data_IF_534551251590
#
_entry.id   IF_534551251590
#
_cell.length_a   1.000
_cell.length_b   1.000
_cell.length_c   1.000
_cell.angle_alpha   90.00
_cell.angle_beta   90.00
_cell.angle_gamma   90.00
#
_symmetry.space_group_name_H-M   'P 1'
#
loop_
_entity.id
_entity.type
_entity.pdbx_description
1 polymer ?
#
# COMPACT_ATOMS: atom_id res chain seq x y z
N UNK A 1 -26.81 -5.56 23.81
CA UNK A 1 -26.28 -5.75 22.73
C UNK A 1 -25.42 -4.35 22.39
N UNK A 2 -24.02 -4.80 22.98
CA UNK A 2 -23.03 -3.67 22.73
C UNK A 2 -23.05 -3.07 20.84
N UNK A 3 -23.15 -1.86 20.56
CA UNK A 3 -23.04 -1.69 19.04
C UNK A 3 -21.44 -1.68 18.83
N UNK A 4 -21.34 -2.73 17.80
CA UNK A 4 -20.01 -3.28 17.78
C UNK A 4 -19.36 -1.75 16.69
N UNK A 5 -19.90 -0.63 16.67
CA UNK A 5 -19.25 0.55 15.86
C UNK A 5 -19.34 1.83 16.81
N UNK A 6 -18.01 2.67 16.57
CA UNK A 6 -18.46 3.99 16.40
C UNK A 6 -19.74 4.66 16.12
N UNK A 7 -20.41 5.45 17.16
CA UNK A 7 -21.10 6.70 16.53
C UNK A 7 -20.62 7.61 16.01
N UNK A 8 -21.14 8.15 14.50
CA UNK A 8 -20.65 8.90 13.80
C UNK A 8 -20.96 10.21 13.95
N UNK A 9 -20.43 10.83 15.23
CA UNK A 9 -20.61 12.46 15.56
C UNK A 9 -19.96 13.58 14.40
N UNK A 10 -19.64 13.33 13.09
CA UNK A 10 -19.08 14.05 12.08
C UNK A 10 -19.94 14.43 11.87
N UNK A 11 -19.70 16.44 11.14
CA UNK A 11 -20.58 17.02 10.62
C UNK A 11 -21.15 16.40 9.28
N UNK A 12 -22.40 16.91 8.68
CA UNK A 12 -21.76 16.56 7.39
C UNK A 12 -21.37 17.73 6.21
N UNK A 13 -21.15 17.10 4.76
CA UNK A 13 -19.82 17.95 4.05
C UNK A 13 -20.31 19.26 3.56
N UNK A 14 -19.92 20.46 3.56
CA UNK A 14 -20.18 21.88 3.38
C UNK A 14 -19.11 22.28 2.74
N UNK A 15 -20.03 22.63 1.29
CA UNK A 15 -18.52 23.07 0.35
C UNK A 15 -17.37 24.18 1.21
N UNK A 16 -16.00 24.23 0.88
CA UNK A 16 -15.31 25.15 0.81
C UNK A 16 -15.73 26.53 0.18
N UNK A 17 -15.85 27.53 1.42
CA UNK A 17 -16.30 28.94 0.64
C UNK A 17 -15.19 29.81 0.77
N UNK A 18 -14.62 31.08 -0.52
CA UNK A 18 -13.84 31.73 -0.21
C UNK A 18 -13.63 32.57 1.10
N UNK A 19 -14.83 32.97 2.31
CA UNK A 19 -14.55 34.04 2.98
C UNK A 19 -14.23 33.89 4.59
N UNK A 20 -13.10 34.07 5.00
CA UNK A 20 -12.13 34.82 6.23
C UNK A 20 -12.81 34.24 7.44
N UNK A 21 -11.36 33.70 8.02
CA UNK A 21 -11.46 33.66 9.89
C UNK A 21 -13.25 34.03 10.69
N UNK A 22 -12.87 33.19 11.61
CA UNK A 22 -13.31 33.21 12.95
C UNK A 22 -13.16 32.50 13.97
N UNK A 23 -11.72 32.77 15.06
CA UNK A 23 -11.68 31.89 15.89
C UNK A 23 -12.77 32.25 16.81
N UNK A 24 -13.30 31.03 17.52
CA UNK A 24 -14.12 31.19 18.87
C UNK A 24 -13.53 29.86 19.94
N UNK A 25 -13.94 30.71 21.19
CA UNK A 25 -13.09 29.61 22.06
C UNK A 25 -14.05 28.43 22.91
N UNK A 26 -13.23 27.31 23.44
CA UNK A 26 -13.30 27.04 24.82
C UNK A 26 -14.42 25.88 25.25
N UNK A 27 -13.71 24.61 25.18
CA UNK A 27 -13.93 23.91 26.58
C UNK A 27 -14.92 22.94 26.64
N UNK A 28 -14.56 21.44 26.92
CA UNK A 28 -14.71 20.65 28.15
C UNK A 28 -14.05 19.51 27.86
N UNK A 29 -13.42 18.98 28.82
CA UNK A 29 -12.05 18.17 28.95
C UNK A 29 -11.03 16.88 28.50
N UNK A 30 -12.33 16.18 28.36
CA UNK A 30 -11.68 15.14 28.66
C UNK A 30 -11.73 14.17 26.89
N UNK A 31 -13.08 13.65 26.79
CA UNK A 31 -14.06 12.95 25.56
C UNK A 31 -13.88 14.28 24.23
N UNK A 32 -14.75 15.68 24.48
CA UNK A 32 -14.71 16.43 24.24
C UNK A 32 -13.13 16.87 23.21
N UNK A 33 -12.39 16.74 23.65
CA UNK A 33 -11.09 16.94 23.51
C UNK A 33 -10.61 15.97 22.45
N UNK A 34 -11.10 14.76 22.02
CA UNK A 34 -10.55 14.11 21.04
C UNK A 34 -11.61 14.32 19.73
N UNK A 35 -12.95 14.94 20.53
CA UNK A 35 -13.93 15.05 19.51
C UNK A 35 -13.51 16.62 18.92
N UNK A 36 -13.69 17.07 19.49
CA UNK A 36 -13.10 18.56 19.46
C UNK A 36 -11.52 18.66 17.98
N UNK A 37 -11.14 17.95 18.59
CA UNK A 37 -9.79 17.76 17.72
C UNK A 37 -9.76 17.17 16.37
N UNK A 38 -11.35 16.34 16.27
CA UNK A 38 -11.45 15.41 15.32
C UNK A 38 -12.39 16.39 14.24
N UNK A 39 -13.04 17.43 14.78
CA UNK A 39 -14.07 18.58 14.06
C UNK A 39 -12.98 19.76 13.99
N UNK A 40 -11.70 19.96 14.88
CA UNK A 40 -11.08 21.19 14.18
C UNK A 40 -10.27 20.74 12.80
N UNK A 41 -9.97 19.00 12.61
CA UNK A 41 -9.30 18.76 11.61
C UNK A 41 -10.03 18.75 10.47
N UNK A 42 -11.05 18.32 10.60
CA UNK A 42 -12.32 18.74 9.85
C UNK A 42 -12.34 20.01 9.10
N UNK A 43 -12.30 20.97 10.14
CA UNK A 43 -12.77 22.36 9.63
C UNK A 43 -11.29 22.93 8.95
N UNK A 44 -10.42 22.61 8.50
CA UNK A 44 -9.12 22.87 7.90
C UNK A 44 -9.35 22.96 6.69
N UNK A 45 -8.52 23.70 5.90
CA UNK A 45 -8.25 23.86 4.31
C UNK A 45 -7.83 22.12 4.04
N UNK A 46 -8.38 22.23 2.96
CA UNK A 46 -7.66 20.85 2.41
C UNK A 46 -6.40 21.02 2.05
N UNK A 47 -5.74 21.99 1.62
CA UNK A 47 -4.34 21.93 1.63
C UNK A 47 -3.58 21.21 2.84
N UNK A 48 -4.36 22.04 3.97
CA UNK A 48 -3.30 22.41 5.47
C UNK A 48 -3.66 20.69 5.85
N UNK A 49 -4.73 20.35 5.80
CA UNK A 49 -5.36 18.75 5.92
C UNK A 49 -4.36 18.04 5.35
N UNK A 50 -4.01 17.96 4.24
CA UNK A 50 -2.90 17.27 2.96
C UNK A 50 -1.77 17.28 3.15
N UNK A 51 -0.95 18.14 4.14
CA UNK A 51 0.25 18.21 4.44
C UNK A 51 0.25 17.91 5.81
N UNK A 52 -0.79 17.73 6.59
CA UNK A 52 -0.59 17.14 8.02
C UNK A 52 -0.50 15.64 7.33
N UNK A 53 -1.68 15.06 6.40
CA UNK A 53 -1.50 13.34 6.32
C UNK A 53 -0.63 13.20 5.88
N UNK A 54 0.18 13.98 4.98
CA UNK A 54 1.36 13.16 4.54
C UNK A 54 2.32 13.81 5.04
N UNK A 55 2.61 14.44 6.12
CA UNK A 55 3.46 13.98 7.40
C UNK A 55 3.09 12.64 8.29
N UNK A 56 1.97 12.49 8.38
CA UNK A 56 1.60 11.42 9.51
C UNK A 56 1.92 10.20 8.30
N UNK A 57 1.23 10.24 7.42
CA UNK A 57 1.81 9.00 6.68
C UNK A 57 3.34 8.87 6.26
N UNK A 58 4.46 9.71 6.11
CA UNK A 58 5.72 9.41 6.10
C UNK A 58 6.46 9.24 7.37
N UNK A 59 6.06 9.54 8.70
CA UNK A 59 5.89 9.32 10.03
C UNK A 59 5.65 7.56 10.27
N UNK A 60 4.61 6.89 9.90
CA UNK A 60 4.05 5.85 9.31
C UNK A 60 4.94 5.01 8.79
N UNK A 61 4.82 5.34 7.61
CA UNK A 61 6.07 4.53 6.88
C UNK A 61 7.32 3.92 7.62
N UNK A 62 7.71 5.03 7.77
CA UNK A 62 9.22 4.92 8.44
C UNK A 62 8.73 3.97 9.84
N UNK A 63 8.26 4.05 10.55
CA UNK A 63 7.99 2.87 11.48
C UNK A 63 7.17 1.38 10.85
N UNK A 64 6.67 1.24 9.85
CA UNK A 64 6.06 0.19 9.49
C UNK A 64 7.68 -0.89 8.50
N UNK A 65 8.20 0.19 7.81
CA UNK A 65 9.66 0.12 7.41
C UNK A 65 10.73 -0.86 8.44
N UNK A 66 10.72 -0.02 9.31
CA UNK A 66 11.46 -0.08 10.48
C UNK A 66 11.05 -1.53 10.97
N UNK A 67 9.87 -1.49 11.38
CA UNK A 67 9.31 -3.30 12.35
C UNK A 67 9.32 -4.36 10.98
N UNK A 68 9.04 -4.16 10.03
CA UNK A 68 9.18 -4.92 8.90
C UNK A 68 10.04 -5.66 8.10
N UNK A 69 11.23 -4.35 8.12
CA UNK A 69 12.65 -4.78 6.87
C UNK A 69 13.67 -4.50 7.75
N UNK A 70 14.02 -3.11 8.72
CA UNK A 70 14.79 -3.15 9.69
C UNK A 70 15.61 -3.60 10.60
N UNK A 71 14.54 -4.38 11.48
CA UNK A 71 14.59 -4.83 12.55
C UNK A 71 15.63 -5.89 12.68
N UNK A 72 16.67 -6.10 13.40
CA UNK A 72 17.90 -6.82 13.50
C UNK A 72 18.24 -8.45 13.06
N UNK A 73 16.64 -8.91 12.88
CA UNK A 73 17.02 -9.97 11.88
C UNK A 73 15.83 -10.08 10.62
N UNK A 74 16.17 -9.89 9.32
CA UNK A 74 15.84 -9.54 8.50
C UNK A 74 15.04 -11.02 7.72
N UNK A 75 14.13 -11.18 8.98
CA UNK A 75 13.46 -12.67 8.68
C UNK A 75 12.52 -12.15 7.81
N UNK A 76 12.39 -12.91 6.17
CA UNK A 76 11.65 -12.26 5.38
C UNK A 76 10.53 -14.25 5.46
N UNK A 77 9.67 -14.11 5.71
CA UNK A 77 8.79 -15.49 6.41
C UNK A 77 8.78 -16.53 4.84
N UNK A 78 9.18 -17.57 4.75
CA UNK A 78 8.59 -18.02 3.71
C UNK A 78 7.00 -18.22 2.92
N UNK A 79 6.78 -17.59 1.95
CA UNK A 79 5.48 -17.61 1.84
C UNK A 79 4.78 -16.19 1.87
N UNK A 80 5.98 -15.40 2.84
CA UNK A 80 4.80 -13.80 2.63
C UNK A 80 4.65 -13.27 1.98
N UNK A 81 3.15 -12.88 2.14
CA UNK A 81 2.29 -12.15 1.26
C UNK A 81 2.40 -10.59 1.47
N UNK A 82 1.44 -9.98 0.64
CA UNK A 82 1.20 -8.70 0.27
C UNK A 82 -0.10 -8.32 1.30
N UNK A 83 -0.82 -9.19 1.95
CA UNK A 83 -1.53 -9.28 3.17
C UNK A 83 -1.30 -8.64 4.25
N UNK A 84 -0.19 -9.45 4.69
CA UNK A 84 0.22 -9.36 6.50
C UNK A 84 1.24 -9.81 6.57
N UNK A 85 2.25 -9.42 4.92
CA UNK A 85 3.79 -9.63 5.39
C UNK A 85 4.18 -8.32 4.34
N UNK A 86 6.30 -8.47 4.10
CA UNK A 86 6.92 -7.70 3.71
C UNK A 86 6.51 -7.52 2.03
N UNK A 87 5.88 -8.15 1.53
CA UNK A 87 5.70 -7.66 0.21
C UNK A 87 4.13 -6.54 -0.04
N UNK A 88 3.88 -6.35 1.36
CA UNK A 88 2.85 -5.11 1.73
C UNK A 88 3.81 -3.78 2.02
N UNK A 89 4.82 -4.13 2.54
CA UNK A 89 6.01 -3.03 2.79
C UNK A 89 6.82 -2.22 1.31
N UNK A 90 7.06 -3.19 0.23
CA UNK A 90 7.48 -3.17 -0.77
C UNK A 90 6.50 -2.33 -1.38
N UNK A 91 4.73 -2.91 -1.14
CA UNK A 91 4.04 -1.96 -1.99
C UNK A 91 3.92 -0.77 -1.87
N UNK A 92 4.26 -0.64 -0.39
CA UNK A 92 3.81 0.58 0.19
C UNK A 92 5.18 1.91 -0.20
N UNK A 93 6.33 1.28 -0.19
CA UNK A 93 7.34 1.98 -0.87
C UNK A 93 6.98 2.41 -2.45
N UNK A 94 6.30 1.21 -2.96
CA UNK A 94 6.34 1.54 -4.60
C UNK A 94 5.48 2.63 -4.44
N UNK A 95 4.14 2.63 -3.59
CA UNK A 95 2.94 3.90 -3.73
C UNK A 95 3.95 5.28 -3.34
N UNK A 96 4.50 5.49 -2.46
CA UNK A 96 5.48 6.31 -1.80
C UNK A 96 6.43 7.34 -2.49
N UNK A 97 6.77 6.14 -3.77
CA UNK A 97 7.78 6.72 -5.13
C UNK A 97 6.65 7.32 -6.10
N UNK A 98 5.87 7.04 -6.26
CA UNK A 98 4.96 7.04 -7.52
C UNK A 98 4.37 8.27 -6.90
N UNK A 99 4.28 8.83 -5.82
CA UNK A 99 3.55 10.22 -4.94
C UNK A 99 4.48 11.04 -4.91
N UNK A 100 6.33 10.74 -4.23
CA UNK A 100 6.77 11.85 -3.87
C UNK A 100 8.40 11.58 -4.91
N UNK A 101 8.06 10.30 -5.79
CA UNK A 101 9.58 10.44 -6.82
C UNK A 101 11.08 9.75 -5.66
N UNK A 102 10.60 9.74 -4.75
CA UNK A 102 11.43 9.14 -3.50
C UNK A 102 12.55 7.58 -4.33
N UNK A 103 13.67 7.50 -5.12
CA UNK A 103 14.43 6.77 -5.43
C UNK A 103 14.91 5.57 -4.14
N UNK A 104 15.10 6.29 -2.88
CA UNK A 104 15.49 5.35 -1.97
C UNK A 104 14.16 4.36 -1.67
N UNK A 105 13.12 4.67 -1.21
CA UNK A 105 11.88 3.82 -1.28
C UNK A 105 11.69 2.73 -2.38
N UNK A 106 12.11 3.18 -3.78
CA UNK A 106 11.87 2.66 -4.83
C UNK A 106 13.15 1.00 -5.04
N UNK A 107 14.20 1.69 -4.37
CA UNK A 107 15.50 0.45 -3.98
C UNK A 107 15.38 -0.33 -3.29
N UNK A 108 14.54 -0.04 -2.08
CA UNK A 108 14.40 -0.82 -0.62
C UNK A 108 12.95 -1.47 -1.23
N UNK A 109 11.77 -1.40 -1.85
CA UNK A 109 11.05 -1.88 -2.13
C UNK A 109 11.90 -2.74 -3.25
N UNK A 110 12.64 -2.65 -4.07
CA UNK A 110 13.12 -3.63 -4.87
C UNK A 110 13.71 -4.69 -3.95
N UNK A 111 14.69 -4.35 -3.21
CA UNK A 111 15.59 -4.89 -2.22
C UNK A 111 14.48 -6.54 -1.48
N UNK A 112 13.53 -5.69 -1.02
CA UNK A 112 12.26 -7.18 0.09
C UNK A 112 11.60 -7.58 -1.21
N UNK A 113 11.48 -7.31 -2.64
CA UNK A 113 10.83 -8.01 -3.47
C UNK A 113 11.76 -9.41 -3.81
N UNK A 114 12.79 -8.91 -4.05
CA UNK A 114 14.25 -9.35 -4.42
C UNK A 114 13.76 -10.90 -3.41
N UNK A 115 14.15 -10.57 -1.77
CA UNK A 115 14.91 -11.42 -0.73
C UNK A 115 13.28 -12.09 -0.58
N UNK A 116 11.85 -11.59 -1.18
CA UNK A 116 10.54 -12.33 -1.07
C UNK A 116 10.74 -13.51 -2.06
N UNK A 117 11.31 -13.49 -3.02
CA UNK A 117 11.15 -14.18 -4.46
C UNK A 117 12.63 -15.15 -4.07
N UNK A 118 13.34 -14.75 -2.97
CA UNK A 118 14.94 -15.88 -2.99
C UNK A 118 14.14 -16.52 -1.70
N UNK A 119 13.03 -16.06 -0.84
CA UNK A 119 12.53 -16.65 0.45
C UNK A 119 11.35 -17.47 -0.26
N UNK A 120 10.98 -17.32 -1.48
CA UNK A 120 9.91 -17.94 -1.66
C UNK A 120 9.97 -19.56 -1.77
N UNK A 121 8.77 -20.40 -0.97
CA UNK A 121 9.08 -21.98 -1.40
C UNK A 121 7.44 -22.19 -2.34
N UNK A 122 6.71 -23.13 -1.47
CA UNK A 122 5.19 -23.20 -2.94
C UNK A 122 4.21 -22.43 -1.94
N UNK A 123 4.05 -21.25 -2.40
CA UNK A 123 3.22 -20.23 -2.11
C UNK A 123 2.03 -21.54 -2.46
N UNK A 124 0.95 -21.64 -1.66
CA UNK A 124 -0.34 -22.29 -1.99
C UNK A 124 -1.59 -21.62 -3.09
N UNK A 125 -1.07 -20.20 -2.80
CA UNK A 125 -2.04 -19.29 -3.77
C UNK A 125 -1.38 -18.79 -4.81
N UNK A 126 -1.62 -17.97 -6.06
CA UNK A 126 -1.48 -17.26 -6.97
C UNK A 126 -2.12 -16.22 -7.44
N UNK A 127 -2.97 -15.67 -6.28
CA UNK A 127 -3.35 -14.11 -6.45
C UNK A 127 -2.78 -12.92 -5.85
N UNK A 128 -2.81 -11.88 -6.37
CA UNK A 128 -2.00 -10.63 -5.93
C UNK A 128 -1.98 -10.22 -4.72
N UNK A 129 -2.94 -10.56 -3.57
CA UNK A 129 -2.94 -10.26 -2.10
C UNK A 129 -2.63 -11.70 -1.61
N UNK A 130 -2.08 -12.73 -1.91
CA UNK A 130 -1.72 -13.72 -1.29
C UNK A 130 -0.85 -14.57 -1.69
N UNK A 131 -0.50 -14.70 -2.97
CA UNK A 131 0.43 -15.39 -3.81
C UNK A 131 1.69 -15.14 -4.59
N UNK A 132 2.23 -15.77 -5.05
CA UNK A 132 3.25 -15.48 -6.01
C UNK A 132 2.84 -14.47 -7.18
N UNK A 133 1.76 -14.40 -7.36
CA UNK A 133 1.39 -13.18 -8.46
C UNK A 133 1.86 -12.22 -8.00
N UNK A 134 1.44 -11.53 -6.99
CA UNK A 134 1.40 -10.08 -6.74
C UNK A 134 3.05 -10.09 -6.29
N UNK A 135 3.65 -10.86 -5.93
CA UNK A 135 5.21 -11.03 -5.44
C UNK A 135 5.94 -10.32 -7.07
N UNK A 136 5.35 -10.90 -8.06
CA UNK A 136 6.03 -10.92 -8.70
C UNK A 136 5.64 -9.45 -9.86
N UNK A 137 4.46 -9.40 -9.99
CA UNK A 137 4.06 -8.57 -10.36
C UNK A 137 4.62 -7.09 -9.91
N UNK A 138 4.54 -7.11 -8.29
CA UNK A 138 5.32 -6.05 -7.88
C UNK A 138 6.70 -5.59 -8.63
N UNK A 139 7.74 -7.27 -8.69
CA UNK A 139 8.87 -6.82 -8.86
C UNK A 139 9.01 -6.52 -10.53
N UNK A 140 7.98 -6.59 -11.24
CA UNK A 140 8.20 -6.17 -12.54
C UNK A 140 7.97 -4.83 -12.88
N UNK A 141 7.06 -4.44 -11.96
CA UNK A 141 6.70 -2.73 -11.81
C UNK A 141 7.36 -2.11 -10.82
N UNK A 142 8.07 -2.28 -10.04
CA UNK A 142 9.57 -1.57 -9.61
C UNK A 142 10.99 -1.73 -10.69
N UNK A 143 10.83 -3.20 -11.10
CA UNK A 143 11.88 -2.99 -12.61
C UNK A 143 12.00 -2.35 -13.20
N UNK A 144 10.76 -1.98 -13.62
CA UNK A 144 9.96 -0.95 -14.93
C UNK A 144 10.38 0.35 -14.58
N UNK A 145 10.14 1.13 -13.11
CA UNK A 145 10.80 1.83 -12.46
C UNK A 145 12.16 2.62 -12.49
N UNK A 146 12.99 1.36 -12.17
CA UNK A 146 14.08 1.14 -11.68
C UNK A 146 14.70 1.41 -13.14
N UNK A 147 14.64 1.03 -14.47
CA UNK A 147 14.88 0.76 -15.72
C UNK A 147 15.35 -0.31 -16.37
N UNK A 148 15.51 -1.59 -15.42
CA UNK A 148 15.83 -3.02 -15.12
C UNK A 148 15.25 -3.79 -16.04
N UNK A 149 15.50 -3.70 -17.53
CA UNK A 149 14.94 -4.35 -18.23
C UNK A 149 15.13 -6.30 -17.97
N UNK A 150 16.10 -6.22 -17.79
CA UNK A 150 16.68 -7.94 -17.45
C UNK A 150 15.46 -8.22 -15.94
N UNK A 151 15.37 -7.67 -15.09
CA UNK A 151 14.36 -8.20 -13.78
C UNK A 151 13.23 -7.86 -14.59
N UNK A 152 12.51 -7.29 -15.40
CA UNK A 152 11.13 -6.85 -15.78
C UNK A 152 11.18 -8.60 -15.94
N UNK A 153 12.16 -8.69 -17.24
CA UNK A 153 11.78 -10.29 -17.77
C UNK A 153 11.72 -11.37 -16.81
N UNK A 154 12.85 -11.55 -16.05
CA UNK A 154 12.85 -12.13 -15.29
C UNK A 154 11.58 -12.10 -13.97
N UNK A 155 11.00 -11.29 -13.91
CA UNK A 155 9.87 -11.58 -12.48
C UNK A 155 8.67 -11.69 -13.29
N UNK A 156 8.70 -11.64 -14.92
CA UNK A 156 7.24 -11.92 -15.61
C UNK A 156 7.64 -13.60 -16.04
N UNK A 157 8.74 -13.64 -16.24
CA UNK A 157 8.68 -15.66 -16.35
C UNK A 157 8.02 -16.00 -15.13
N UNK A 158 8.69 -15.53 -14.01
CA UNK A 158 8.28 -16.33 -13.04
C UNK A 158 6.63 -15.88 -12.69
N UNK A 159 6.13 -14.81 -13.41
CA UNK A 159 4.61 -14.80 -13.42
C UNK A 159 4.22 -15.63 -13.96
N UNK A 160 4.29 -16.04 -14.98
CA UNK A 160 3.96 -17.07 -16.24
C UNK A 160 3.85 -18.97 -15.70
N UNK A 161 5.01 -19.20 -15.14
CA UNK A 161 5.02 -20.33 -14.39
C UNK A 161 4.32 -20.80 -13.66
N UNK A 162 3.82 -19.63 -12.41
CA UNK A 162 2.71 -20.23 -11.85
C UNK A 162 1.16 -20.22 -12.50
N UNK A 163 1.51 -20.76 -13.41
CA UNK A 163 0.45 -21.26 -14.47
C UNK A 163 -0.86 -22.37 -13.03
N UNK A 164 -2.02 -22.23 -13.44
CA UNK A 164 -3.27 -22.24 -12.65
C UNK A 164 -3.33 -23.84 -13.04
N UNK A 165 -2.26 -24.63 -11.47
CA UNK A 165 -2.79 -26.39 -11.73
C UNK A 165 -3.90 -26.40 -11.57
N UNK A 166 -5.02 -25.61 -10.49
CA UNK A 166 -6.55 -25.94 -10.67
C UNK A 166 -6.63 -24.67 -9.59
N UNK A 167 -7.56 -23.95 -10.34
CA UNK A 167 -8.43 -22.49 -9.22
C UNK A 167 -8.85 -23.04 -8.37
N UNK A 168 -9.24 -23.48 -7.27
CA UNK A 168 -10.62 -24.03 -6.47
C UNK A 168 -11.21 -23.11 -5.95
N UNK A 169 -11.36 -21.51 -5.78
CA UNK A 169 -12.10 -20.76 -5.71
C UNK A 169 -11.90 -19.52 -6.74
N UNK A 170 -13.49 -18.74 -6.53
CA UNK A 170 -13.48 -17.52 -7.46
C UNK A 170 -12.80 -16.38 -7.40
N UNK A 171 -13.09 -15.93 -5.60
CA UNK A 171 -12.29 -14.63 -5.13
C UNK A 171 -11.38 -13.90 -5.27
N UNK A 172 -11.01 -12.97 -4.66
CA UNK A 172 -9.83 -11.92 -5.10
C UNK A 172 -8.98 -12.33 -4.03
N UNK A 173 -8.88 -12.92 -2.83
CA UNK A 173 -7.53 -13.32 -1.81
C UNK A 173 -6.94 -14.63 -2.16
N UNK A 174 -8.39 -16.08 -3.01
CA UNK A 174 -7.92 -17.16 -3.40
C UNK A 174 -7.92 -17.54 -4.63
N UNK A 175 -8.43 -16.89 -5.97
CA UNK A 175 -9.23 -17.75 -7.07
C UNK A 175 -9.02 -16.36 -7.87
N UNK A 176 -9.26 -17.11 -8.91
CA UNK A 176 -9.27 -16.68 -10.48
C UNK A 176 -9.45 -15.18 -10.70
N UNK A 177 -10.18 -14.25 -9.81
CA UNK A 177 -10.20 -12.93 -9.52
C UNK A 177 -9.15 -12.62 -9.16
N UNK A 178 -8.34 -12.87 -7.87
CA UNK A 178 -7.37 -12.41 -7.68
C UNK A 178 -5.95 -12.27 -8.13
N UNK A 179 -6.15 -13.45 -9.46
CA UNK A 179 -5.09 -13.44 -10.57
C UNK A 179 -5.48 -12.44 -11.33
N UNK A 180 -6.25 -12.78 -11.84
CA UNK A 180 -7.14 -11.98 -12.62
C UNK A 180 -6.84 -10.00 -12.88
N UNK A 181 -6.16 -10.03 -11.56
CA UNK A 181 -6.11 -8.57 -10.68
C UNK A 181 -4.98 -8.15 -10.71
N UNK A 182 -4.04 -9.15 -10.79
CA UNK A 182 -2.58 -9.34 -10.95
C UNK A 182 -2.11 -8.81 -12.28
N UNK A 183 -2.64 -9.46 -13.42
CA UNK A 183 -2.51 -9.78 -14.61
C UNK A 183 -3.22 -7.76 -15.31
N UNK A 184 -4.10 -7.57 -14.74
CA UNK A 184 -4.48 -6.18 -14.74
C UNK A 184 -3.55 -5.08 -14.53
N UNK A 185 -3.32 -5.58 -13.19
CA UNK A 185 -1.63 -4.62 -12.62
C UNK A 185 -0.78 -4.50 -13.48
N UNK A 186 -0.76 -5.70 -14.12
CA UNK A 186 0.97 -5.84 -14.69
C UNK A 186 0.54 -5.01 -16.02
N UNK A 187 -0.31 -4.97 -16.59
CA UNK A 187 -0.91 -4.33 -17.66
C UNK A 187 -0.96 -2.95 -18.08
N UNK A 188 -1.33 -2.16 -16.86
CA UNK A 188 -1.76 -1.01 -16.56
C UNK A 188 -0.41 -0.34 -15.93
N UNK A 189 0.26 -0.92 -15.37
CA UNK A 189 1.63 -0.27 -15.26
C UNK A 189 2.73 -1.20 -16.20
N UNK A 190 2.84 -1.79 -17.00
CA UNK A 190 3.95 -1.92 -17.95
C UNK A 190 3.89 -1.25 -19.55
N UNK A 191 2.38 -1.00 -19.66
CA UNK A 191 1.94 -0.56 -21.17
C UNK A 191 2.54 0.52 -20.99
N UNK A 192 3.23 0.49 -22.76
CA UNK A 192 4.57 1.73 -22.56
C UNK A 192 3.48 2.91 -23.20
N UNK A 193 2.55 2.98 -23.47
CA UNK A 193 1.72 4.06 -23.55
C UNK A 193 1.13 4.95 -22.45
N UNK A 194 1.37 4.48 -21.21
CA UNK A 194 1.08 5.47 -20.10
C UNK A 194 3.03 6.03 -19.68
N UNK A 195 3.41 7.09 -20.14
CA UNK A 195 4.36 7.63 -19.10
C UNK A 195 3.79 8.96 -18.72
N UNK A 196 3.32 9.00 -17.67
CA UNK A 196 2.81 9.80 -16.95
C UNK A 196 3.63 10.37 -15.80
#
# INVERSE_FOLDING_TARGET
MTDWYFENFMRDFEEETSTVDGDNERGEVIAKESQDFILNLLDLRASTLRSKFRKSALYQKGSVVSGTWRSGERRIYVNSTLYDDTPGTAFLLLKNFLVNRNRDDLNTSANIIKACVSAAGYYRDITFVRGTAGVCALGAVVSKYQGNTQMIEQYLTRFKENEVKEYRRDGILHGRAGHLWACLFLNKHLDKNRMD
#
